data_IF_537962264539
#
_entry.id   IF_537962264539
#
_cell.length_a   1.000
_cell.length_b   1.000
_cell.length_c   1.000
_cell.angle_alpha   90.00
_cell.angle_beta   90.00
_cell.angle_gamma   90.00
#
_symmetry.space_group_name_H-M   'P 1'
#
loop_
_entity.id
_entity.type
_entity.pdbx_description
1 polymer ?
#
# COMPACT_ATOMS: atom_id res chain seq x y z
N UNK A 1 14.67 25.69 19.41
CA UNK A 1 13.64 25.85 20.28
C UNK A 1 12.69 24.63 20.02
N UNK A 2 12.78 23.95 19.30
CA UNK A 2 12.07 22.59 19.17
C UNK A 2 12.13 21.16 19.92
N UNK A 3 13.26 20.72 20.46
CA UNK A 3 13.58 19.90 21.12
C UNK A 3 13.47 19.54 22.37
N UNK A 4 13.77 20.85 22.96
CA UNK A 4 13.34 21.07 24.26
C UNK A 4 11.52 20.31 24.67
N UNK A 5 10.83 20.81 23.81
CA UNK A 5 9.77 20.85 23.77
C UNK A 5 9.31 19.29 23.58
N UNK A 6 9.91 18.62 22.42
CA UNK A 6 9.88 17.00 22.29
C UNK A 6 10.57 16.40 23.70
N UNK A 7 11.15 16.54 24.19
CA UNK A 7 11.72 16.14 25.50
C UNK A 7 10.59 16.22 26.59
N UNK A 8 9.96 17.22 26.69
CA UNK A 8 8.79 17.30 27.45
C UNK A 8 7.50 16.20 27.34
N UNK A 9 7.27 16.21 26.08
CA UNK A 9 6.05 15.63 26.25
C UNK A 9 6.59 14.14 26.39
N UNK A 10 7.60 13.29 26.23
CA UNK A 10 7.57 11.99 26.26
C UNK A 10 8.20 11.42 27.86
N UNK A 11 8.25 12.98 28.41
CA UNK A 11 8.23 12.57 29.97
C UNK A 11 7.04 12.67 31.01
N UNK A 12 6.21 13.30 30.16
CA UNK A 12 4.95 14.11 30.53
C UNK A 12 4.19 12.83 30.13
N UNK A 13 3.64 12.19 29.34
CA UNK A 13 2.97 11.19 28.90
C UNK A 13 2.96 9.92 29.86
N UNK A 14 2.08 9.22 30.58
CA UNK A 14 2.19 7.39 30.17
C UNK A 14 2.15 6.78 29.23
N UNK A 15 3.38 5.93 29.48
CA UNK A 15 3.96 5.46 28.39
C UNK A 15 3.46 4.03 28.46
N UNK A 16 3.20 3.23 27.51
CA UNK A 16 2.23 1.88 27.52
C UNK A 16 4.19 0.76 27.46
N UNK A 17 4.00 -0.40 28.02
CA UNK A 17 4.87 -1.08 28.63
C UNK A 17 6.30 -1.07 26.87
N UNK A 18 5.17 -1.29 25.45
CA UNK A 18 6.20 -1.45 24.18
C UNK A 18 7.10 0.09 24.08
N UNK A 19 6.77 1.06 24.79
CA UNK A 19 6.63 2.52 24.36
C UNK A 19 8.07 2.67 25.44
N UNK A 20 7.87 2.04 26.93
CA UNK A 20 8.97 1.96 27.95
C UNK A 20 10.35 1.46 27.58
N UNK A 21 9.76 0.21 26.66
CA UNK A 21 11.27 -0.66 26.23
C UNK A 21 11.96 -0.12 25.20
N UNK A 22 11.49 0.22 24.12
CA UNK A 22 11.79 1.10 23.42
C UNK A 22 12.32 2.04 23.47
N UNK A 23 12.06 2.95 24.52
CA UNK A 23 12.96 4.39 25.08
C UNK A 23 13.85 3.73 25.31
N UNK A 24 13.85 3.05 26.64
CA UNK A 24 15.24 1.93 27.23
C UNK A 24 16.28 1.55 26.14
N UNK A 25 15.28 0.97 24.86
CA UNK A 25 16.50 0.97 23.66
C UNK A 25 17.38 1.92 23.42
N UNK A 26 16.44 3.20 23.14
CA UNK A 26 17.05 4.38 22.43
C UNK A 26 17.94 4.73 23.40
N UNK A 27 17.82 5.19 24.61
CA UNK A 27 18.62 5.78 25.83
C UNK A 27 20.27 4.86 25.85
N UNK A 28 19.99 3.36 25.78
CA UNK A 28 20.86 2.48 25.71
C UNK A 28 22.14 2.83 24.49
N UNK A 29 21.52 3.71 23.29
CA UNK A 29 22.27 3.90 22.04
C UNK A 29 23.28 2.87 21.31
N UNK A 30 22.65 1.64 21.81
CA UNK A 30 23.53 0.23 20.88
C UNK A 30 23.07 0.26 19.57
N UNK A 31 21.94 0.95 18.88
CA UNK A 31 22.43 1.10 17.52
C UNK A 31 23.31 1.02 16.56
N UNK A 32 23.58 0.13 15.79
CA UNK A 32 24.71 0.48 15.11
C UNK A 32 24.47 0.60 13.66
N UNK A 33 24.95 2.00 13.02
CA UNK A 33 24.33 2.21 11.81
C UNK A 33 24.57 0.93 10.94
N UNK A 34 23.38 0.49 10.00
CA UNK A 34 24.31 -0.78 8.78
C UNK A 34 25.46 -0.72 8.06
N UNK A 35 26.30 -1.61 8.19
CA UNK A 35 27.59 -1.64 7.00
C UNK A 35 27.18 -0.93 5.78
N UNK A 36 25.99 -1.23 5.08
CA UNK A 36 25.26 -1.27 3.92
C UNK A 36 24.65 0.05 3.93
N UNK A 37 24.34 1.00 4.68
CA UNK A 37 23.42 1.96 4.61
C UNK A 37 23.07 2.70 3.79
N UNK A 38 23.96 3.11 2.69
CA UNK A 38 23.72 3.70 1.53
C UNK A 38 23.06 3.23 0.28
N UNK A 39 23.44 1.66 0.31
CA UNK A 39 23.18 0.99 -0.63
C UNK A 39 21.67 0.07 -0.01
N UNK A 40 21.30 -0.67 0.59
CA UNK A 40 20.18 -0.40 1.89
C UNK A 40 19.23 0.61 1.78
N UNK A 41 19.76 1.74 1.67
CA UNK A 41 18.45 2.62 1.89
C UNK A 41 17.84 3.04 0.55
N UNK A 42 19.18 2.85 -0.45
CA UNK A 42 18.91 2.98 -2.13
C UNK A 42 17.94 2.56 -2.35
N UNK A 43 18.02 1.06 -2.02
CA UNK A 43 17.19 -0.49 -2.52
C UNK A 43 15.64 -0.08 -1.61
N UNK A 44 15.80 0.47 -0.48
CA UNK A 44 14.01 0.32 -0.09
C UNK A 44 13.78 1.48 -0.97
N UNK A 45 14.31 2.89 -0.93
CA UNK A 45 13.59 3.85 -1.57
C UNK A 45 13.23 3.57 -3.21
N UNK A 46 14.07 2.50 -4.34
CA UNK A 46 13.43 2.54 -5.27
C UNK A 46 12.38 0.91 -4.67
N UNK A 47 12.30 0.53 -3.73
CA UNK A 47 11.63 -0.72 -3.72
C UNK A 47 10.21 -0.10 -3.24
N UNK A 48 10.19 1.26 -2.21
CA UNK A 48 9.04 1.78 -2.14
C UNK A 48 8.29 2.57 -3.36
N UNK A 49 9.35 3.25 -3.93
CA UNK A 49 8.67 4.17 -5.19
C UNK A 49 8.28 2.96 -6.16
N UNK A 50 8.55 1.72 -6.69
CA UNK A 50 8.33 0.72 -7.70
C UNK A 50 6.67 0.60 -6.84
N UNK A 51 6.97 -0.13 -5.57
CA UNK A 51 5.12 -0.08 -5.15
C UNK A 51 4.47 0.99 -5.22
N UNK A 52 5.03 2.00 -5.12
CA UNK A 52 3.94 3.55 -5.33
C UNK A 52 3.26 3.28 -6.86
N UNK A 53 4.30 3.45 -7.44
CA UNK A 53 3.97 3.37 -9.04
C UNK A 53 3.48 2.32 -9.53
N UNK A 54 3.03 1.17 -9.21
CA UNK A 54 2.44 -0.05 -9.53
C UNK A 54 1.29 -0.12 -8.66
N UNK A 55 0.96 0.27 -7.61
CA UNK A 55 -0.46 0.49 -7.23
C UNK A 55 -0.81 1.71 -7.07
N UNK A 56 -0.50 2.78 -8.05
CA UNK A 56 -0.93 4.04 -8.76
C UNK A 56 -2.19 3.04 -10.05
N UNK A 57 -2.96 3.90 -9.59
CA UNK A 57 -4.37 3.31 -10.48
C UNK A 57 -4.22 4.54 -12.07
N UNK A 58 -3.98 3.32 -13.01
CA UNK A 58 -3.91 4.36 -14.42
C UNK A 58 -5.28 4.12 -15.03
N UNK A 59 -6.08 5.32 -15.67
CA UNK A 59 -6.80 5.49 -16.61
C UNK A 59 -6.79 4.56 -17.62
N UNK A 60 -7.62 3.47 -18.43
CA UNK A 60 -7.17 3.20 -19.66
C UNK A 60 -8.65 3.20 -20.18
N UNK A 61 -8.81 3.98 -21.46
CA UNK A 61 -9.66 4.12 -22.42
C UNK A 61 -10.17 2.66 -23.55
N UNK A 62 -11.20 1.80 -23.23
CA UNK A 62 -11.58 1.01 -23.82
C UNK A 62 -13.30 0.94 -24.45
N UNK A 63 -13.09 0.53 -25.82
CA UNK A 63 -14.31 0.17 -26.77
C UNK A 63 -14.54 -0.82 -26.55
N UNK A 64 -15.88 -0.65 -26.08
CA UNK A 64 -17.22 -1.89 -25.89
C UNK A 64 -18.64 -1.74 -26.73
N UNK A 65 -19.02 -2.65 -27.05
CA UNK A 65 -20.12 -2.78 -27.71
C UNK A 65 -21.23 -2.57 -26.69
N UNK A 66 -22.30 -1.48 -26.52
CA UNK A 66 -23.62 -1.26 -25.75
C UNK A 66 -24.15 -2.17 -25.27
N UNK A 67 -24.17 -3.17 -25.87
CA UNK A 67 -24.78 -4.73 -25.59
C UNK A 67 -24.34 -5.14 -24.23
N UNK A 68 -22.78 -5.43 -23.90
CA UNK A 68 -21.85 -5.76 -23.68
C UNK A 68 -22.10 -5.15 -22.34
N UNK A 69 -21.81 -4.01 -22.63
CA UNK A 69 -22.03 -3.12 -21.30
C UNK A 69 -23.12 -2.89 -20.38
N UNK A 70 -24.21 -2.89 -21.06
CA UNK A 70 -25.64 -2.90 -20.30
C UNK A 70 -25.65 -4.30 -19.20
N UNK A 71 -24.96 -5.27 -20.39
CA UNK A 71 -25.15 -7.19 -19.79
C UNK A 71 -24.36 -7.57 -17.84
N UNK A 72 -22.99 -6.00 -18.44
CA UNK A 72 -21.99 -6.07 -17.24
C UNK A 72 -22.36 -4.96 -16.14
N UNK A 73 -23.61 -4.23 -16.72
CA UNK A 73 -24.16 -3.44 -15.36
C UNK A 73 -24.89 -3.86 -14.74
N UNK A 74 -25.72 -4.91 -15.48
CA UNK A 74 -26.49 -5.56 -14.97
C UNK A 74 -25.80 -6.62 -13.89
N UNK A 75 -24.95 -7.18 -14.06
CA UNK A 75 -24.17 -8.11 -13.37
C UNK A 75 -23.78 -7.39 -12.29
N UNK A 76 -23.29 -6.61 -12.41
CA UNK A 76 -22.46 -5.76 -11.32
C UNK A 76 -23.83 -5.27 -10.42
N UNK A 77 -24.72 -4.86 -10.41
CA UNK A 77 -26.03 -4.60 -9.88
C UNK A 77 -26.56 -5.69 -9.01
N UNK A 78 -26.88 -7.00 -9.68
CA UNK A 78 -27.13 -7.80 -9.14
C UNK A 78 -26.00 -8.60 -7.70
N UNK A 79 -24.96 -7.90 -8.31
CA UNK A 79 -23.77 -8.54 -6.69
C UNK A 79 -23.26 -6.95 -5.63
N UNK A 80 -24.63 -6.31 -5.99
CA UNK A 80 -24.01 -4.94 -5.29
C UNK A 80 -22.90 -4.08 -5.24
N UNK A 81 -22.25 -4.44 -6.62
CA UNK A 81 -20.82 -3.61 -6.87
C UNK A 81 -21.20 -2.75 -7.70
N UNK A 82 -20.06 -1.72 -8.09
CA UNK A 82 -19.93 -0.98 -9.29
C UNK A 82 -19.47 -1.49 -10.20
N UNK A 83 -19.67 -1.20 -11.75
CA UNK A 83 -19.69 -2.09 -13.21
C UNK A 83 -17.93 -2.11 -12.76
N UNK A 84 -17.44 -0.70 -12.58
CA UNK A 84 -15.92 -0.71 -12.71
C UNK A 84 -15.36 -1.29 -12.04
N UNK A 85 -15.94 -2.34 -10.50
CA UNK A 85 -15.21 -2.98 -9.71
C UNK A 85 -14.95 -4.05 -10.47
N UNK A 86 -15.90 -5.03 -10.91
CA UNK A 86 -16.50 -5.75 -11.80
C UNK A 86 -15.48 -6.04 -12.81
N UNK A 87 -15.38 -5.25 -13.47
CA UNK A 87 -13.84 -4.86 -14.62
C UNK A 87 -12.45 -5.13 -14.11
N UNK A 88 -12.34 -4.72 -12.88
CA UNK A 88 -10.95 -4.49 -12.05
C UNK A 88 -11.06 -6.01 -11.43
N UNK A 89 -11.80 -6.86 -11.16
CA UNK A 89 -11.78 -8.29 -10.49
C UNK A 89 -11.56 -8.87 -11.88
N UNK A 90 -12.23 -8.96 -12.80
CA UNK A 90 -12.23 -9.55 -14.28
C UNK A 90 -10.29 -9.68 -14.41
N UNK A 91 -9.94 -8.67 -14.21
CA UNK A 91 -8.73 -8.09 -14.90
C UNK A 91 -7.60 -9.13 -13.51
N UNK A 92 -8.23 -8.78 -12.29
CA UNK A 92 -7.19 -9.44 -11.42
C UNK A 92 -7.24 -11.27 -11.40
N UNK A 93 -8.86 -11.60 -11.64
CA UNK A 93 -8.98 -12.88 -11.85
C UNK A 93 -7.84 -13.71 -13.33
N UNK A 94 -8.15 -12.62 -13.90
CA UNK A 94 -7.59 -13.21 -15.47
C UNK A 94 -5.95 -12.87 -15.30
N UNK A 95 -5.46 -12.22 -14.46
CA UNK A 95 -3.91 -12.28 -14.53
C UNK A 95 -3.47 -13.22 -13.20
N UNK A 96 -4.13 -13.63 -12.26
CA UNK A 96 -3.74 -14.58 -11.24
C UNK A 96 -4.30 -16.04 -12.03
N UNK A 97 -4.78 -15.96 -13.40
CA UNK A 97 -4.69 -17.04 -14.29
C UNK A 97 -6.59 -18.26 -13.90
N UNK A 98 -6.72 -17.76 -12.87
CA UNK A 98 -8.45 -18.14 -12.30
C UNK A 98 -9.67 -17.83 -13.47
N UNK A 99 -9.31 -17.51 -14.52
CA UNK A 99 -10.21 -17.32 -15.80
C UNK A 99 -8.88 -17.25 -16.84
N UNK A 100 -9.97 -18.41 -17.98
CA UNK A 100 -9.41 -18.77 -19.24
C UNK A 100 -9.95 -18.32 -20.42
N UNK A 101 -9.33 -17.53 -21.26
CA UNK A 101 -9.21 -16.78 -22.18
C UNK A 101 -9.08 -17.50 -23.57
N UNK A 102 -10.07 -18.18 -24.42
CA UNK A 102 -9.25 -18.89 -25.55
C UNK A 102 -8.71 -17.61 -26.93
N UNK A 103 -7.66 -17.45 -27.09
CA UNK A 103 -7.50 -17.02 -28.24
C UNK A 103 -7.22 -17.76 -29.43
#
# INVERSE_FOLDING_TARGET
MSKKLAKKYFDETPLDDYEKELKEFLEKGEFVSDPNFKENKKMFEEAAKNFIELEESKSITVRVKRKDLAKLKAKAARNNIPYQTLINLLISQYNEGKTKINL
#
